data_IF_206153720565
#
_entry.id   IF_206153720565
#
_cell.length_a   1.000
_cell.length_b   1.000
_cell.length_c   1.000
_cell.angle_alpha   90.00
_cell.angle_beta   90.00
_cell.angle_gamma   90.00
#
_symmetry.space_group_name_H-M   'P 1'
#
loop_
_entity.id
_entity.type
_entity.pdbx_description
1 polymer ?
#
# COMPACT_ATOMS: atom_id res chain seq x y z
N UNK A 1 -2.62 -27.07 20.87
CA UNK A 1 -4.36 -27.22 20.86
C UNK A 1 -4.90 -26.50 20.09
N UNK A 2 -5.61 -27.40 18.96
CA UNK A 2 -6.22 -26.57 17.77
C UNK A 2 -7.85 -26.18 18.00
N UNK A 3 -8.20 -24.97 18.47
CA UNK A 3 -9.22 -24.82 19.02
C UNK A 3 -10.07 -24.72 17.35
N UNK A 4 -10.81 -25.70 16.70
CA UNK A 4 -11.55 -25.67 15.76
C UNK A 4 -12.85 -25.47 15.87
N UNK A 5 -13.60 -24.74 16.79
CA UNK A 5 -14.93 -24.46 17.38
C UNK A 5 -15.36 -23.94 16.21
N UNK A 6 -16.48 -25.14 15.43
CA UNK A 6 -17.28 -24.36 14.46
C UNK A 6 -18.33 -23.78 14.67
N UNK A 7 -18.35 -22.69 13.96
CA UNK A 7 -18.85 -21.20 13.42
C UNK A 7 -20.47 -21.69 13.35
N UNK A 8 -21.46 -21.59 13.96
CA UNK A 8 -22.80 -21.66 13.92
C UNK A 8 -23.30 -21.05 12.74
N UNK A 9 -24.10 -20.94 11.80
CA UNK A 9 -24.52 -20.51 10.46
C UNK A 9 -25.70 -18.95 10.90
N UNK A 10 -26.07 -18.79 12.09
CA UNK A 10 -26.33 -17.44 12.41
C UNK A 10 -24.91 -16.55 12.75
N UNK A 11 -24.14 -16.98 13.06
CA UNK A 11 -22.83 -16.26 13.74
C UNK A 11 -21.97 -16.21 12.12
N UNK A 12 -22.50 -16.57 11.20
CA UNK A 12 -21.38 -16.51 10.12
C UNK A 12 -21.77 -15.44 9.18
N UNK A 13 -21.01 -14.34 9.03
CA UNK A 13 -20.75 -13.31 7.96
C UNK A 13 -20.64 -13.58 6.60
N UNK A 14 -21.45 -13.65 5.74
CA UNK A 14 -21.50 -13.75 4.32
C UNK A 14 -21.05 -12.74 3.71
N UNK A 15 -20.40 -12.16 2.63
CA UNK A 15 -20.54 -11.31 1.56
C UNK A 15 -21.82 -11.48 0.95
N UNK A 16 -22.27 -10.22 0.45
CA UNK A 16 -23.39 -10.21 -0.41
C UNK A 16 -22.70 -9.08 -1.64
N UNK A 17 -23.73 -9.24 -2.48
CA UNK A 17 -23.18 -9.11 -3.63
C UNK A 17 -24.26 -7.75 -4.15
N UNK A 18 -23.23 -6.64 -3.77
CA UNK A 18 -24.40 -5.66 -3.51
C UNK A 18 -23.57 -4.26 -3.88
N UNK A 19 -24.30 -3.06 -4.04
CA UNK A 19 -23.19 -1.69 -4.18
C UNK A 19 -22.63 -1.18 -3.02
N UNK A 20 -21.57 -0.98 -3.09
CA UNK A 20 -20.57 -0.20 -2.16
C UNK A 20 -20.87 0.91 -1.82
N UNK A 21 -21.37 1.44 -0.47
CA UNK A 21 -22.44 2.83 -0.37
C UNK A 21 -21.26 3.52 -0.20
N UNK A 22 -21.80 4.85 -0.47
CA UNK A 22 -20.60 5.78 -0.49
C UNK A 22 -20.22 6.73 0.52
N UNK A 23 -21.21 6.47 1.57
CA UNK A 23 -20.72 6.66 3.28
C UNK A 23 -19.69 5.85 4.12
N UNK A 24 -19.24 4.45 3.22
CA UNK A 24 -18.34 3.69 3.22
C UNK A 24 -17.31 3.72 2.97
N UNK A 25 -17.05 4.99 1.80
CA UNK A 25 -15.96 5.04 0.95
C UNK A 25 -14.78 5.44 1.52
N UNK A 26 -13.60 4.86 1.40
CA UNK A 26 -12.56 5.72 1.59
C UNK A 26 -12.43 6.84 0.96
N UNK A 27 -11.89 8.40 1.18
CA UNK A 27 -11.27 9.16 1.00
C UNK A 27 -9.60 9.20 1.14
N UNK A 28 -9.03 9.78 0.12
CA UNK A 28 -7.90 10.02 0.04
C UNK A 28 -7.42 11.76 0.08
N UNK A 29 -6.94 12.11 1.06
CA UNK A 29 -6.12 13.50 1.49
C UNK A 29 -5.13 13.88 1.65
N UNK A 30 -4.36 14.72 1.31
CA UNK A 30 -3.39 14.75 0.66
C UNK A 30 -2.71 16.43 2.07
N UNK A 31 -3.12 16.33 3.64
CA UNK A 31 -2.99 17.65 4.46
C UNK A 31 -1.74 18.51 4.29
N UNK A 32 -0.54 17.71 3.99
CA UNK A 32 0.21 18.92 3.88
C UNK A 32 0.97 18.35 2.29
N UNK A 33 1.81 19.49 1.85
CA UNK A 33 2.37 19.84 0.54
C UNK A 33 4.04 18.30 0.76
N UNK A 34 3.64 17.35 0.19
CA UNK A 34 4.36 16.21 0.20
C UNK A 34 5.93 17.04 -0.44
N UNK A 35 5.95 17.70 -1.34
CA UNK A 35 7.13 18.72 -2.14
C UNK A 35 7.89 19.33 -1.07
N UNK A 36 7.20 19.28 0.47
CA UNK A 36 8.16 20.51 1.31
C UNK A 36 9.37 19.79 1.93
N UNK A 37 9.32 18.48 1.94
CA UNK A 37 10.60 17.98 2.64
C UNK A 37 11.50 16.92 1.56
N UNK A 38 11.37 17.93 0.29
CA UNK A 38 12.14 16.90 -0.33
C UNK A 38 13.56 17.80 -0.18
N UNK A 39 14.46 16.87 -0.54
CA UNK A 39 16.29 17.68 -0.51
C UNK A 39 16.19 18.57 -1.73
N UNK A 40 16.94 19.44 -1.67
CA UNK A 40 17.51 19.99 -2.87
C UNK A 40 18.36 19.61 -3.56
N UNK A 41 17.33 19.58 -4.91
CA UNK A 41 19.21 18.65 -6.43
C UNK A 41 19.94 19.76 -6.18
N UNK A 42 21.35 19.06 -6.48
CA UNK A 42 22.39 20.05 -6.96
C UNK A 42 22.72 20.10 -7.99
N UNK A 43 22.70 20.57 -8.93
CA UNK A 43 22.75 21.04 -10.27
C UNK A 43 24.44 20.05 -10.31
N UNK A 44 25.26 20.26 -9.90
CA UNK A 44 26.29 19.60 -9.80
C UNK A 44 26.40 18.20 -8.57
N UNK A 45 25.93 16.80 -9.23
CA UNK A 45 25.71 15.67 -8.25
C UNK A 45 27.66 15.76 -8.11
N UNK A 46 27.78 14.77 -6.59
CA UNK A 46 29.05 14.32 -6.43
C UNK A 46 29.02 12.87 -6.96
N UNK A 47 30.13 12.55 -7.23
CA UNK A 47 30.14 10.86 -7.75
C UNK A 47 29.76 10.09 -6.85
N UNK A 48 28.95 9.11 -7.07
CA UNK A 48 28.11 8.01 -6.68
C UNK A 48 28.88 7.14 -5.08
N UNK A 49 28.66 7.44 -4.06
CA UNK A 49 29.22 7.01 -2.85
C UNK A 49 28.38 5.49 -2.46
N UNK A 50 28.46 4.33 -2.58
CA UNK A 50 27.88 3.59 -2.27
C UNK A 50 27.30 3.97 -0.55
N UNK A 51 25.96 3.72 -0.27
CA UNK A 51 25.51 3.88 1.08
C UNK A 51 24.42 2.59 1.37
N UNK A 52 23.94 2.83 2.75
CA UNK A 52 23.69 1.68 3.73
C UNK A 52 22.36 0.99 2.59
N UNK A 53 21.74 1.84 1.70
CA UNK A 53 20.36 0.86 1.27
C UNK A 53 20.84 1.02 -0.33
N UNK A 54 21.08 1.90 -0.68
CA UNK A 54 21.86 2.19 -2.15
C UNK A 54 23.26 1.58 -2.23
N UNK A 55 23.75 0.64 -2.70
CA UNK A 55 24.47 -0.11 -3.42
C UNK A 55 25.06 -0.28 -4.79
N UNK A 56 26.11 -0.86 -5.52
CA UNK A 56 26.46 -1.00 -6.66
C UNK A 56 25.49 -1.66 -7.31
N UNK A 57 25.48 -2.75 -6.76
CA UNK A 57 24.62 -3.91 -7.69
C UNK A 57 23.30 -3.46 -7.21
N UNK A 58 22.94 -3.06 -6.23
CA UNK A 58 21.22 -2.77 -6.39
C UNK A 58 21.07 -1.72 -7.63
N UNK A 59 21.90 -0.11 -7.62
CA UNK A 59 22.08 0.95 -8.59
C UNK A 59 21.83 0.18 -9.87
N UNK A 60 23.18 -1.28 -10.06
CA UNK A 60 22.67 -1.59 -11.25
C UNK A 60 21.55 -2.40 -11.57
N UNK A 61 20.88 -3.18 -10.85
CA UNK A 61 19.74 -3.62 -10.96
C UNK A 61 18.64 -2.66 -11.46
N UNK A 62 18.75 -1.36 -11.65
CA UNK A 62 17.58 -0.45 -11.98
C UNK A 62 17.81 -0.51 -13.47
N UNK A 63 18.89 -0.22 -13.92
CA UNK A 63 18.76 -0.09 -15.25
C UNK A 63 18.37 1.04 -16.09
N UNK A 64 19.16 1.95 -15.47
CA UNK A 64 18.43 3.14 -15.73
C UNK A 64 18.36 3.33 -17.33
N UNK A 65 19.80 3.34 -17.73
CA UNK A 65 20.20 4.01 -19.08
C UNK A 65 20.63 2.72 -20.11
N UNK A 66 19.79 1.75 -20.13
CA UNK A 66 19.43 0.29 -21.00
C UNK A 66 19.95 0.81 -22.45
N UNK A 67 19.12 1.94 -22.80
CA UNK A 67 19.05 2.63 -24.11
C UNK A 67 19.52 3.43 -25.06
N UNK A 68 20.18 3.78 -23.73
CA UNK A 68 21.49 5.19 -23.59
C UNK A 68 20.70 6.25 -24.14
N UNK A 69 19.87 6.48 -23.82
CA UNK A 69 18.80 7.78 -23.83
C UNK A 69 19.47 9.09 -23.05
N UNK A 70 19.93 8.71 -22.10
CA UNK A 70 20.20 9.73 -20.72
C UNK A 70 21.49 10.03 -21.11
N UNK A 71 22.01 11.19 -20.78
CA UNK A 71 23.69 11.50 -21.26
C UNK A 71 24.28 11.21 -19.90
N UNK A 72 25.84 10.98 -19.66
CA UNK A 72 26.58 10.48 -18.88
C UNK A 72 26.22 11.35 -17.37
N UNK A 73 25.91 12.99 -17.54
CA UNK A 73 25.70 13.70 -16.59
C UNK A 73 24.04 13.54 -15.71
N UNK A 74 22.87 13.76 -16.50
CA UNK A 74 21.72 12.87 -16.16
C UNK A 74 21.73 11.28 -15.58
N UNK A 75 22.15 10.39 -15.48
CA UNK A 75 22.37 9.39 -15.31
C UNK A 75 23.64 9.83 -13.59
N UNK A 76 24.53 10.21 -13.71
CA UNK A 76 24.91 10.99 -12.69
C UNK A 76 23.91 11.50 -11.18
N UNK A 77 23.02 12.44 -12.13
CA UNK A 77 21.94 12.77 -11.15
C UNK A 77 21.02 12.17 -10.61
N UNK A 78 20.57 11.53 -11.70
CA UNK A 78 19.49 10.09 -11.36
C UNK A 78 20.22 9.55 -10.26
N UNK A 79 21.41 8.49 -9.87
CA UNK A 79 22.09 8.13 -9.06
C UNK A 79 22.00 9.09 -7.71
N UNK A 80 22.17 10.26 -7.62
CA UNK A 80 22.34 11.07 -6.40
C UNK A 80 20.96 11.28 -6.47
N UNK A 81 19.52 11.45 -6.87
CA UNK A 81 18.38 11.73 -6.51
C UNK A 81 18.04 10.01 -5.48
N UNK A 82 18.18 8.91 -6.43
CA UNK A 82 18.38 7.66 -5.36
C UNK A 82 18.44 7.63 -4.66
N UNK A 83 19.95 7.76 -4.05
CA UNK A 83 20.97 8.19 -2.79
C UNK A 83 20.46 9.02 -2.20
N UNK A 84 19.60 10.35 -2.29
CA UNK A 84 18.99 10.88 -1.41
C UNK A 84 17.36 10.56 -1.14
N UNK A 85 16.67 9.74 -1.56
CA UNK A 85 15.97 9.31 -1.62
C UNK A 85 15.88 7.53 -1.21
N UNK A 86 16.63 7.27 -0.67
CA UNK A 86 17.22 5.64 -0.15
C UNK A 86 15.85 5.08 0.32
N UNK A 87 15.89 5.91 1.61
CA UNK A 87 14.63 5.30 2.62
C UNK A 87 13.09 5.27 1.96
N UNK A 88 12.78 5.96 0.60
CA UNK A 88 11.53 5.37 -0.16
C UNK A 88 11.73 4.33 -0.82
N UNK A 89 12.99 3.44 -1.07
CA UNK A 89 13.34 2.15 -1.79
C UNK A 89 13.06 0.89 -0.58
N UNK A 90 12.42 0.16 -0.81
CA UNK A 90 12.18 -1.47 -0.28
C UNK A 90 13.07 -2.15 -0.77
N UNK A 91 14.25 -2.44 -0.54
CA UNK A 91 14.57 -3.90 -1.17
C UNK A 91 14.39 -5.05 -0.33
N UNK A 92 14.09 -4.83 0.97
CA UNK A 92 13.65 -6.06 2.32
C UNK A 92 12.26 -5.73 2.19
N UNK A 93 11.99 -7.19 2.77
CA UNK A 93 10.62 -7.10 3.44
C UNK A 93 10.33 -5.90 4.78
N UNK A 94 11.15 -5.94 5.15
CA UNK A 94 11.68 -5.55 6.48
C UNK A 94 11.82 -3.87 5.93
N UNK A 95 11.64 -3.51 5.02
CA UNK A 95 11.76 -2.19 4.48
C UNK A 95 10.42 -1.93 4.42
N UNK A 96 9.00 -2.22 3.93
CA UNK A 96 7.95 -2.59 3.46
C UNK A 96 7.18 -1.35 3.99
N UNK A 97 7.15 0.00 4.21
CA UNK A 97 6.12 0.77 4.77
C UNK A 97 4.89 1.46 4.06
N UNK A 98 4.27 1.09 5.05
CA UNK A 98 2.59 1.50 5.26
C UNK A 98 2.42 2.81 5.13
N UNK A 99 1.66 3.57 4.24
CA UNK A 99 1.13 4.95 4.29
C UNK A 99 0.54 5.70 5.21
N UNK A 100 0.71 6.99 5.21
CA UNK A 100 0.35 7.78 6.94
C UNK A 100 -1.09 7.64 6.98
N UNK A 101 -2.07 7.16 8.40
CA UNK A 101 -3.08 6.81 8.45
C UNK A 101 -3.71 8.49 7.93
N UNK A 102 -2.87 9.81 8.25
CA UNK A 102 -3.20 10.51 8.01
C UNK A 102 -4.41 11.00 6.82
N UNK A 103 -3.80 10.07 5.59
CA UNK A 103 -4.11 10.46 4.28
C UNK A 103 -5.51 9.85 3.78
N UNK A 104 -5.98 8.84 5.13
CA UNK A 104 -6.97 8.17 4.51
C UNK A 104 -8.10 8.39 5.54
N UNK A 105 -9.40 8.39 5.18
CA UNK A 105 -10.50 7.94 5.78
C UNK A 105 -10.59 6.56 6.69
N UNK A 106 -10.82 6.44 8.18
CA UNK A 106 -10.99 5.20 8.50
C UNK A 106 -11.79 4.14 7.27
N UNK A 107 -11.34 3.23 6.95
CA UNK A 107 -12.03 1.69 6.72
C UNK A 107 -13.56 1.57 7.16
N UNK A 108 -14.56 1.67 6.59
CA UNK A 108 -15.46 0.85 7.22
C UNK A 108 -16.11 0.25 6.65
N UNK A 109 -16.26 -1.12 7.15
CA UNK A 109 -16.72 -2.09 6.67
C UNK A 109 -18.40 -1.98 6.45
N UNK A 110 -19.32 -2.05 5.15
CA UNK A 110 -20.97 -1.60 5.38
C UNK A 110 -21.49 -3.38 5.67
N UNK A 111 -22.32 -3.23 6.70
CA UNK A 111 -22.71 -4.26 6.94
C UNK A 111 -23.99 -3.94 6.65
N UNK A 112 -24.66 -5.69 6.11
CA UNK A 112 -26.15 -5.36 6.17
C UNK A 112 -27.03 -6.90 7.07
N UNK A 113 -28.22 -5.68 7.73
CA UNK A 113 -28.26 -6.57 8.63
C UNK A 113 -28.58 -8.14 7.89
N UNK A 114 -28.60 -9.19 8.64
CA UNK A 114 -29.02 -10.63 8.23
C UNK A 114 -30.41 -10.97 8.63
N UNK A 115 -31.85 -11.09 7.63
CA UNK A 115 -32.85 -11.56 7.99
C UNK A 115 -32.68 -13.31 8.24
N UNK A 116 -32.11 -13.83 9.24
CA UNK A 116 -32.71 -15.21 9.18
C UNK A 116 -34.25 -15.60 8.58
N UNK A 117 -33.31 -17.03 7.32
CA UNK A 117 -34.26 -17.67 7.23
C UNK A 117 -35.38 -17.92 8.20
N UNK A 118 -36.68 -17.40 8.39
CA UNK A 118 -37.99 -17.81 8.87
C UNK A 118 -38.27 -19.40 8.43
N UNK A 119 -37.97 -20.45 9.10
CA UNK A 119 -38.62 -21.46 8.55
C UNK A 119 -39.71 -21.47 8.72
N UNK A 120 -40.96 -21.99 7.89
CA UNK A 120 -42.44 -21.82 8.29
C UNK A 120 -42.96 -23.49 9.22
N UNK A 121 -43.22 -23.11 10.10
CA UNK A 121 -43.56 -23.97 10.90
C UNK A 121 -44.69 -25.34 10.19
N UNK A 122 -43.81 -26.39 10.20
CA UNK A 122 -44.13 -27.64 9.47
C UNK A 122 -45.39 -27.90 10.42
N UNK A 123 -46.86 -27.71 9.55
CA UNK A 123 -47.85 -28.13 9.91
C UNK A 123 -47.68 -29.58 11.27
N UNK A 124 -47.93 -29.58 11.83
CA UNK A 124 -48.33 -30.67 12.58
C UNK A 124 -49.99 -31.02 12.30
N UNK A 125 -50.01 -32.46 11.45
CA UNK A 125 -51.01 -33.51 11.28
C UNK A 125 -51.85 -33.57 12.47
N UNK A 126 -53.33 -33.00 13.15
CA UNK A 126 -54.28 -34.11 14.43
C UNK A 126 -54.25 -35.39 14.22
#
# INVERSE_FOLDING_TARGET
>A
QVNTAYKRVDKKIKPIAGTFPEDARVERRVPRDPLETLPVLSPHPPPFTPTKKMTAERLALLNVNSQGFLQEAEVRLFEHVMCLNEGALAFEETDRGTLKESYFSPYVIPTVLHVPWAYKNIPIPP
#
